data_IF_318357169679
#
_entry.id   IF_318357169679
#
_cell.length_a   1.000
_cell.length_b   1.000
_cell.length_c   1.000
_cell.angle_alpha   90.00
_cell.angle_beta   90.00
_cell.angle_gamma   90.00
#
_symmetry.space_group_name_H-M   'P 1'
#
loop_
_entity.id
_entity.type
_entity.pdbx_description
1 polymer ?
#
# COMPACT_ATOMS: atom_id res chain seq x y z
N UNK A 1 -5.71 23.05 5.31
CA UNK A 1 -7.03 23.70 5.54
C UNK A 1 -7.28 25.15 4.96
N UNK A 2 -6.20 25.70 4.70
CA UNK A 2 -6.30 27.20 4.01
C UNK A 2 -6.64 26.74 2.93
N UNK A 3 -6.45 26.23 1.63
CA UNK A 3 -6.27 26.23 0.21
C UNK A 3 -7.91 25.46 0.33
N UNK A 4 -8.44 24.51 1.05
CA UNK A 4 -10.05 24.36 0.94
C UNK A 4 -11.18 25.35 0.74
N UNK A 5 -10.32 25.92 2.28
CA UNK A 5 -11.10 27.44 2.92
C UNK A 5 -11.34 28.51 1.55
N UNK A 6 -10.24 28.68 0.68
CA UNK A 6 -10.02 29.54 -0.58
C UNK A 6 -10.83 29.12 -1.69
N UNK A 7 -10.68 27.71 -1.64
CA UNK A 7 -11.44 27.50 -2.46
C UNK A 7 -12.95 26.86 -2.61
N UNK A 8 -13.38 26.81 -1.68
CA UNK A 8 -14.58 27.63 -1.38
C UNK A 8 -15.25 29.34 -1.62
N UNK A 9 -14.50 30.15 -1.10
CA UNK A 9 -14.40 31.69 -1.11
C UNK A 9 -14.11 32.04 -2.75
N UNK A 10 -13.66 31.59 -3.11
CA UNK A 10 -13.35 31.91 -4.69
C UNK A 10 -14.11 31.37 -5.70
N UNK A 11 -15.39 30.67 -5.21
CA UNK A 11 -16.49 29.38 -5.85
C UNK A 11 -15.90 28.51 -7.01
N UNK A 12 -14.73 27.82 -6.59
CA UNK A 12 -14.35 26.65 -6.81
C UNK A 12 -15.07 25.59 -6.68
N UNK A 13 -16.74 25.60 -7.01
CA UNK A 13 -17.06 24.89 -6.08
C UNK A 13 -18.57 23.74 -7.60
N UNK A 14 -18.03 24.37 -8.78
CA UNK A 14 -18.17 24.03 -10.29
C UNK A 14 -17.64 22.26 -10.74
N UNK A 15 -18.24 21.31 -11.24
CA UNK A 15 -17.86 20.41 -11.97
C UNK A 15 -16.06 21.02 -12.39
N UNK A 16 -15.29 19.52 -12.40
CA UNK A 16 -13.80 19.78 -12.79
C UNK A 16 -13.81 18.89 -13.66
N UNK A 17 -12.49 18.64 -14.39
CA UNK A 17 -12.54 18.09 -15.60
C UNK A 17 -12.73 16.32 -15.38
N UNK A 18 -12.99 15.48 -15.76
CA UNK A 18 -13.24 14.20 -15.18
C UNK A 18 -11.72 12.96 -14.69
N UNK A 19 -11.09 13.46 -15.40
CA UNK A 19 -9.60 12.80 -15.37
C UNK A 19 -9.31 13.85 -13.86
N UNK A 20 -9.64 15.18 -13.22
CA UNK A 20 -9.22 15.77 -12.27
C UNK A 20 -8.50 17.21 -13.12
N UNK A 21 -8.59 18.78 -12.25
CA UNK A 21 -8.06 19.43 -12.79
C UNK A 21 -6.50 18.88 -13.40
N UNK A 22 -6.29 20.01 -14.31
CA UNK A 22 -4.82 19.78 -15.23
C UNK A 22 -3.62 20.48 -14.33
N UNK A 23 -3.76 21.43 -13.19
CA UNK A 23 -3.29 21.56 -11.80
C UNK A 23 -2.64 20.56 -11.54
N UNK A 24 -3.80 19.70 -10.22
CA UNK A 24 -3.45 18.85 -9.90
C UNK A 24 -2.69 17.75 -10.74
N UNK A 25 -2.88 17.51 -11.72
CA UNK A 25 -2.38 16.28 -12.76
C UNK A 25 -0.94 16.55 -12.80
N UNK A 26 -0.56 17.78 -13.28
CA UNK A 26 1.26 18.51 -12.81
C UNK A 26 1.45 18.53 -11.80
N UNK A 27 1.02 18.58 -10.75
CA UNK A 27 1.61 18.59 -9.60
C UNK A 27 1.74 16.92 -9.40
N UNK A 28 1.10 15.46 -9.86
CA UNK A 28 1.59 14.71 -9.48
C UNK A 28 2.25 14.24 -10.48
N UNK A 29 2.51 14.49 -11.68
CA UNK A 29 3.75 14.38 -12.38
C UNK A 29 5.18 15.00 -11.77
N UNK A 30 4.91 15.95 -11.39
CA UNK A 30 5.93 16.52 -10.68
C UNK A 30 6.78 15.79 -9.28
N UNK A 31 5.66 15.20 -8.75
CA UNK A 31 5.64 14.63 -7.60
C UNK A 31 6.49 13.45 -8.12
N UNK A 32 6.06 12.81 -8.91
CA UNK A 32 6.10 11.32 -9.41
C UNK A 32 7.74 11.49 -9.95
N UNK A 33 8.26 12.42 -10.68
CA UNK A 33 9.43 12.30 -11.04
C UNK A 33 10.61 12.79 -10.00
N UNK A 34 10.12 13.80 -9.53
CA UNK A 34 11.50 14.09 -7.83
C UNK A 34 11.41 12.93 -7.00
N UNK A 35 10.07 12.39 -6.35
CA UNK A 35 10.44 11.29 -5.44
C UNK A 35 10.35 10.24 -5.55
N UNK A 36 9.48 9.19 -7.10
CA UNK A 36 10.26 8.74 -7.61
C UNK A 36 10.42 7.80 -8.89
N UNK A 37 11.22 9.21 -9.55
CA UNK A 37 11.90 9.10 -10.28
C UNK A 37 10.94 8.74 -11.73
N UNK A 38 9.80 9.07 -12.31
CA UNK A 38 8.73 8.26 -12.55
C UNK A 38 8.36 9.92 -13.80
N UNK A 39 8.42 9.44 -15.09
CA UNK A 39 7.91 10.12 -15.91
C UNK A 39 6.73 10.05 -16.38
N UNK A 40 5.78 10.84 -16.01
CA UNK A 40 4.39 11.07 -16.76
C UNK A 40 3.74 11.77 -17.06
N UNK A 41 3.40 12.07 -18.34
CA UNK A 41 2.05 13.01 -18.86
C UNK A 41 0.96 13.39 -18.36
N UNK A 42 0.82 14.14 -18.12
CA UNK A 42 -0.69 14.70 -17.46
C UNK A 42 -1.71 13.78 -17.75
N UNK A 43 -2.10 13.41 -18.79
CA UNK A 43 -3.16 12.51 -19.40
C UNK A 43 -2.85 11.17 -19.08
N UNK A 44 -1.53 10.60 -18.77
CA UNK A 44 -1.99 9.71 -18.00
C UNK A 44 -2.12 9.35 -16.45
N UNK A 45 -2.77 11.07 -15.92
CA UNK A 45 -3.06 10.75 -14.84
C UNK A 45 -4.29 11.00 -14.09
N UNK A 46 -4.97 9.98 -13.44
CA UNK A 46 -6.39 10.05 -13.44
C UNK A 46 -6.88 10.31 -11.60
N UNK A 47 -7.47 11.56 -11.54
CA UNK A 47 -7.95 11.39 -10.51
C UNK A 47 -9.03 11.28 -9.71
N UNK A 48 -9.55 9.92 -9.12
CA UNK A 48 -10.70 9.22 -8.17
C UNK A 48 -10.87 9.59 -7.05
N UNK A 49 -11.85 9.58 -6.09
CA UNK A 49 -12.51 9.89 -4.86
C UNK A 49 -11.53 8.58 -3.91
N UNK A 50 -10.35 8.76 -3.98
CA UNK A 50 -9.82 8.24 -2.91
C UNK A 50 -9.35 6.29 -3.48
N UNK A 51 -7.59 5.97 -3.27
CA UNK A 51 -7.19 4.81 -4.14
C UNK A 51 -8.02 3.76 -4.02
N UNK A 52 -8.99 3.53 -3.28
CA UNK A 52 -9.77 2.50 -3.17
C UNK A 52 -10.92 2.52 -4.26
N UNK A 53 -10.94 3.32 -5.56
CA UNK A 53 -11.65 3.82 -6.32
C UNK A 53 -10.84 3.40 -7.57
N UNK A 54 -9.74 4.18 -7.70
CA UNK A 54 -8.61 3.84 -8.51
C UNK A 54 -8.46 1.99 -8.35
N UNK A 55 -8.08 1.74 -7.59
CA UNK A 55 -7.58 0.31 -7.54
C UNK A 55 -8.85 -0.52 -8.51
N UNK A 56 -10.25 -0.10 -7.74
CA UNK A 56 -11.34 -0.88 -8.54
C UNK A 56 -11.77 -0.64 -9.98
N UNK A 57 -11.18 0.60 -10.43
CA UNK A 57 -11.31 1.08 -11.74
C UNK A 57 -10.26 0.40 -12.75
N UNK A 58 -8.70 0.60 -11.73
CA UNK A 58 -7.91 -0.50 -12.31
C UNK A 58 -7.65 -1.71 -12.50
N UNK A 59 -8.69 -2.43 -11.82
CA UNK A 59 -8.86 -3.69 -12.07
C UNK A 59 -10.11 -4.28 -13.36
N UNK A 60 -10.90 -3.41 -12.98
CA UNK A 60 -11.89 -3.50 -13.94
C UNK A 60 -11.34 -2.98 -15.30
N UNK A 61 -10.71 -2.38 -15.45
CA UNK A 61 -10.19 -1.98 -17.02
C UNK A 61 -9.14 -2.76 -17.24
N UNK A 62 -8.56 -3.84 -16.63
CA UNK A 62 -7.68 -4.91 -17.38
C UNK A 62 -8.06 -6.09 -17.11
N UNK A 63 -8.67 -6.83 -16.28
CA UNK A 63 -9.08 -8.04 -16.15
C UNK A 63 -10.66 -7.98 -16.96
N UNK A 64 -10.14 -9.44 -17.32
CA UNK A 64 -11.40 -10.23 -18.33
C UNK A 64 -12.15 -11.23 -17.35
N UNK A 65 -13.50 -11.20 -17.79
CA UNK A 65 -14.07 -12.73 -17.01
C UNK A 65 -12.81 -14.15 -17.46
N UNK A 66 -12.82 -14.31 -15.79
CA UNK A 66 -11.95 -15.86 -16.00
C UNK A 66 -10.73 -15.72 -15.99
N UNK A 67 -10.12 -14.40 -16.20
CA UNK A 67 -8.31 -14.03 -15.69
C UNK A 67 -8.34 -14.16 -14.12
N UNK A 68 -6.88 -14.11 -14.14
CA UNK A 68 -6.77 -14.12 -12.54
C UNK A 68 -5.98 -13.47 -12.07
N UNK A 69 -6.03 -13.00 -10.71
CA UNK A 69 -5.55 -11.68 -9.83
C UNK A 69 -4.92 -12.24 -8.71
N UNK A 70 -3.17 -12.26 -9.24
CA UNK A 70 -2.62 -12.55 -8.26
C UNK A 70 -2.47 -12.06 -6.67
N UNK A 71 -2.41 -12.19 -5.75
CA UNK A 71 -2.91 -11.46 -4.32
C UNK A 71 -1.90 -12.43 -3.39
N UNK A 72 -0.64 -11.75 -2.88
CA UNK A 72 0.20 -11.68 -2.04
C UNK A 72 -0.63 -11.56 -0.33
N UNK A 73 -0.60 -12.68 0.29
CA UNK A 73 -1.41 -12.92 1.81
C UNK A 73 -0.33 -13.10 2.62
N UNK A 74 -0.84 -12.43 4.23
CA UNK A 74 -2.17 -11.10 4.15
C UNK A 74 -2.45 -9.74 3.44
N UNK A 75 -3.50 -10.14 2.87
CA UNK A 75 -3.65 -8.63 1.99
C UNK A 75 -4.44 -7.98 2.56
N UNK A 76 -5.13 -6.60 2.23
CA UNK A 76 -5.65 -5.47 1.92
C UNK A 76 -7.45 -6.31 1.77
N UNK A 77 -8.04 -6.44 2.52
CA UNK A 77 -9.75 -7.00 2.99
C UNK A 77 -10.22 -6.67 1.25
N UNK A 78 -9.93 -5.87 0.83
CA UNK A 78 -10.89 -5.12 -0.98
C UNK A 78 -10.40 -5.97 -1.97
N UNK A 79 -8.97 -6.68 -1.96
CA UNK A 79 -8.09 -7.00 -2.79
C UNK A 79 -9.21 -8.43 -3.67
N UNK A 80 -9.51 -9.24 -2.93
CA UNK A 80 -10.57 -10.28 -3.34
C UNK A 80 -11.82 -10.17 -4.55
N UNK A 81 -12.15 -9.03 -3.44
CA UNK A 81 -13.63 -8.51 -3.62
C UNK A 81 -13.67 -7.95 -5.00
N UNK A 82 -12.42 -7.06 -5.31
CA UNK A 82 -12.27 -6.41 -6.42
C UNK A 82 -11.66 -7.23 -7.79
N UNK A 83 -11.27 -8.69 -7.47
CA UNK A 83 -11.21 -9.06 -8.65
C UNK A 83 -12.59 -10.25 -8.62
N UNK A 84 -13.35 -10.31 -8.07
CA UNK A 84 -14.22 -11.27 -7.93
C UNK A 84 -15.91 -10.32 -8.85
N UNK A 85 -15.46 -8.82 -8.21
CA UNK A 85 -16.26 -8.01 -9.19
C UNK A 85 -15.86 -7.36 -10.53
N UNK A 86 -15.02 -7.98 -10.97
CA UNK A 86 -14.32 -8.07 -12.10
C UNK A 86 -14.27 -9.33 -13.40
N UNK A 87 -15.27 -10.16 -12.56
CA UNK A 87 -15.78 -11.92 -13.10
C UNK A 87 -14.11 -12.64 -12.88
N UNK A 88 -12.88 -11.98 -12.51
CA UNK A 88 -11.78 -12.14 -12.50
C UNK A 88 -11.80 -13.62 -10.85
N UNK A 89 -10.31 -14.38 -10.90
CA UNK A 89 -10.44 -15.47 -9.92
C UNK A 89 -8.77 -14.79 -9.34
N UNK A 90 -9.48 -14.40 -7.89
CA UNK A 90 -8.46 -14.08 -7.07
C UNK A 90 -7.16 -15.18 -6.68
N UNK A 91 -6.19 -15.45 -7.33
CA UNK A 91 -5.36 -16.39 -7.20
C UNK A 91 -4.57 -16.07 -5.62
N UNK A 92 -4.85 -16.31 -4.59
CA UNK A 92 -4.32 -15.83 -3.17
C UNK A 92 -2.61 -16.39 -2.86
N UNK A 93 -1.76 -15.76 -2.67
CA UNK A 93 -0.18 -16.80 -2.50
C UNK A 93 0.19 -15.87 -1.04
N UNK A 94 -0.08 -16.92 0.17
CA UNK A 94 0.10 -17.03 1.40
C UNK A 94 1.60 -16.58 1.30
N UNK A 95 2.17 -15.91 2.29
CA UNK A 95 3.41 -16.04 2.88
C UNK A 95 3.50 -15.50 4.27
N UNK A 96 4.91 -15.92 4.73
CA UNK A 96 4.76 -16.19 6.23
C UNK A 96 5.84 -15.23 6.82
N UNK A 97 5.17 -15.14 8.54
CA UNK A 97 5.81 -14.10 9.25
C UNK A 97 7.22 -14.21 9.54
N UNK A 98 8.02 -15.39 9.49
CA UNK A 98 9.21 -15.88 9.37
C UNK A 98 9.93 -14.73 8.31
N UNK A 99 9.30 -15.06 6.80
CA UNK A 99 9.61 -14.06 5.80
C UNK A 99 9.52 -12.81 5.68
N UNK A 100 9.07 -12.10 6.65
CA UNK A 100 8.51 -10.42 7.07
C UNK A 100 7.49 -10.91 5.88
N UNK A 101 6.64 -11.41 5.73
CA UNK A 101 5.50 -11.66 4.36
C UNK A 101 5.55 -11.06 3.62
N UNK A 102 6.64 -11.47 2.66
CA UNK A 102 7.31 -10.49 1.52
C UNK A 102 6.63 -12.16 0.55
N UNK A 103 6.37 -11.32 -0.50
CA UNK A 103 6.06 -12.62 -1.72
C UNK A 103 7.37 -12.98 -2.28
N UNK A 104 7.47 -14.41 -2.13
CA UNK A 104 8.78 -15.12 -2.76
C UNK A 104 8.79 -15.59 -4.34
N UNK A 105 9.45 -15.17 -4.83
CA UNK A 105 9.60 -15.22 -6.30
C UNK A 105 9.19 -16.24 -6.91
N UNK A 106 9.39 -17.43 -6.46
CA UNK A 106 9.29 -19.21 -6.65
C UNK A 106 7.94 -19.49 -6.06
N UNK A 107 6.98 -18.89 -5.43
CA UNK A 107 5.64 -18.82 -5.05
C UNK A 107 5.06 -18.17 -6.33
N UNK A 108 5.40 -16.88 -6.84
CA UNK A 108 5.08 -16.40 -7.71
C UNK A 108 5.06 -17.11 -9.06
N UNK A 109 6.58 -17.86 -9.17
CA UNK A 109 6.68 -18.04 -10.44
C UNK A 109 6.06 -19.79 -11.13
N UNK A 110 5.36 -20.55 -9.50
CA UNK A 110 4.69 -21.58 -9.26
C UNK A 110 3.59 -21.71 -9.82
N UNK A 111 2.53 -20.18 -9.66
CA UNK A 111 1.86 -19.95 -9.99
C UNK A 111 1.09 -19.66 -11.57
N UNK A 112 1.92 -18.76 -11.79
CA UNK A 112 1.75 -17.98 -13.44
C UNK A 112 1.15 -19.38 -14.28
N UNK A 113 0.12 -19.34 -15.07
CA UNK A 113 -0.28 -19.59 -16.36
C UNK A 113 -0.74 -18.89 -17.06
N UNK A 114 -1.34 -19.29 -18.37
CA UNK A 114 -2.30 -18.56 -19.23
C UNK A 114 -3.51 -17.36 -19.43
N UNK A 115 -4.00 -17.55 -17.83
CA UNK A 115 -4.82 -16.74 -17.27
C UNK A 115 -4.29 -16.01 -16.27
N UNK A 116 -3.32 -15.72 -16.11
CA UNK A 116 -2.73 -14.78 -14.60
C UNK A 116 -2.59 -13.55 -15.37
N UNK A 117 -3.23 -12.59 -14.61
CA UNK A 117 -3.41 -11.04 -15.64
C UNK A 117 -2.92 -9.78 -14.96
N UNK A 118 -3.07 -9.90 -13.47
CA UNK A 118 -2.58 -8.65 -12.64
C UNK A 118 -2.04 -9.46 -11.10
N UNK A 119 -1.11 -8.59 -11.00
CA UNK A 119 -0.33 -8.78 -9.63
C UNK A 119 -0.90 -7.77 -8.61
N UNK A 120 -0.80 -8.01 -7.67
CA UNK A 120 -1.55 -6.85 -7.01
C UNK A 120 -0.16 -7.14 -6.11
N UNK A 121 0.89 -5.59 -5.97
CA UNK A 121 1.64 -5.70 -4.58
C UNK A 121 0.51 -4.41 -3.93
N UNK A 122 1.58 -4.42 -2.73
CA UNK A 122 1.01 -2.98 -1.78
C UNK A 122 2.57 -3.03 -0.54
N UNK A 123 2.99 -1.80 -1.16
CA UNK A 123 4.73 -1.54 -0.56
C UNK A 123 4.49 -0.29 -0.91
N UNK A 124 4.98 0.33 0.67
CA UNK A 124 4.79 0.16 2.46
C UNK A 124 3.42 -0.11 2.60
N UNK A 125 3.16 -0.42 3.83
CA UNK A 125 2.09 -0.50 4.54
C UNK A 125 1.65 -0.17 5.43
N UNK A 126 0.37 0.15 6.22
CA UNK A 126 0.23 0.67 7.81
C UNK A 126 -0.98 0.12 8.74
N UNK A 127 -0.90 -0.28 9.74
CA UNK A 127 -0.50 0.73 10.81
C UNK A 127 0.04 0.47 12.23
N UNK A 128 1.44 0.83 12.10
CA UNK A 128 2.56 0.68 13.15
C UNK A 128 3.08 -0.34 14.46
N UNK A 129 3.66 -1.22 13.77
CA UNK A 129 4.56 -1.79 14.29
C UNK A 129 4.71 -3.38 15.33
N UNK A 130 5.40 -4.11 14.64
CA UNK A 130 6.02 -5.27 15.66
C UNK A 130 7.32 -5.72 14.75
N UNK A 131 8.34 -6.36 15.62
CA UNK A 131 9.72 -6.98 15.55
C UNK A 131 9.45 -8.58 16.23
N UNK A 132 9.33 -9.14 15.51
CA UNK A 132 9.37 -10.98 16.20
C UNK A 132 10.80 -11.49 16.60
N UNK A 133 11.33 -10.54 18.16
CA UNK A 133 12.38 -11.44 18.95
C UNK A 133 11.67 -12.19 19.65
N UNK A 134 12.01 -13.33 18.64
CA UNK A 134 11.72 -14.85 19.51
C UNK A 134 10.37 -15.09 20.57
N UNK A 135 9.80 -16.41 20.14
CA UNK A 135 8.86 -16.55 21.00
C UNK A 135 8.74 -18.19 20.21
N UNK A 136 8.07 -19.07 21.30
CA UNK A 136 8.35 -20.19 21.57
C UNK A 136 7.39 -21.23 20.99
N UNK A 137 7.66 -22.80 21.35
CA UNK A 137 6.50 -23.93 20.97
C UNK A 137 5.19 -23.94 20.69
N UNK A 138 4.44 -22.85 21.71
CA UNK A 138 3.31 -22.94 22.38
C UNK A 138 2.00 -21.84 21.81
N UNK A 139 2.54 -21.00 20.84
CA UNK A 139 1.85 -20.01 20.22
C UNK A 139 0.70 -20.13 19.47
N UNK A 140 -0.58 -19.97 19.33
CA UNK A 140 -1.98 -20.44 18.46
C UNK A 140 -2.24 -18.91 17.94
N UNK A 141 -2.29 -18.79 16.65
CA UNK A 141 -3.08 -17.64 16.32
C UNK A 141 -3.09 -16.28 16.89
N UNK A 142 -2.00 -15.54 16.32
CA UNK A 142 -2.36 -13.99 16.71
C UNK A 142 -2.46 -13.11 15.42
N UNK A 143 -3.05 -12.22 14.64
CA UNK A 143 -3.65 -11.69 13.95
C UNK A 143 -3.31 -9.99 14.39
N UNK A 144 -2.10 -9.73 14.08
CA UNK A 144 -2.02 -8.14 14.59
C UNK A 144 -1.24 -7.52 12.98
N UNK A 145 -2.16 -6.53 12.74
CA UNK A 145 -1.42 -5.60 11.72
C UNK A 145 -0.12 -4.93 11.83
N UNK A 146 0.58 -4.49 10.76
CA UNK A 146 1.36 -3.40 10.26
C UNK A 146 3.05 -3.59 10.33
N UNK A 147 3.87 -2.76 9.71
CA UNK A 147 3.58 -2.37 8.07
C UNK A 147 3.34 -2.79 6.47
N UNK A 148 2.78 -3.69 6.58
CA UNK A 148 1.42 -3.91 5.35
C UNK A 148 0.34 -3.52 6.11
N UNK A 149 -0.75 -3.88 5.06
CA UNK A 149 -2.42 -3.87 5.31
C UNK A 149 -2.66 -5.34 4.87
N UNK A 150 -1.78 -6.11 5.75
CA UNK A 150 -1.96 -6.20 7.51
C UNK A 150 -0.86 -6.46 7.59
N UNK A 151 0.35 -6.74 7.54
CA UNK A 151 1.40 -7.31 7.20
C UNK A 151 2.93 -6.62 8.03
N UNK A 152 4.27 -6.38 7.61
CA UNK A 152 5.05 -5.48 8.09
C UNK A 152 6.05 -4.65 6.76
N UNK A 153 5.66 -5.05 5.64
CA UNK A 153 6.57 -5.30 5.03
C UNK A 153 6.96 -3.85 3.99
N UNK A 154 7.62 -3.13 3.94
CA UNK A 154 8.47 -2.79 2.79
C UNK A 154 9.76 -3.81 2.04
N UNK A 155 8.94 -4.10 0.59
CA UNK A 155 9.87 -5.05 -0.25
C UNK A 155 10.84 -4.32 -0.48
N UNK A 156 12.48 -4.76 -0.18
CA UNK A 156 13.64 -4.89 -0.98
C UNK A 156 13.73 -4.56 -2.19
N UNK A 157 14.11 -3.40 -2.72
CA UNK A 157 14.34 -3.43 -4.54
C UNK A 157 15.06 -4.58 -4.85
N UNK A 158 15.83 -5.51 -4.46
CA UNK A 158 16.71 -6.55 -5.33
C UNK A 158 15.12 -7.49 -5.04
N UNK A 159 14.21 -7.56 -4.34
CA UNK A 159 12.92 -8.78 -4.53
C UNK A 159 12.18 -8.34 -5.46
N UNK A 160 11.91 -6.66 -5.44
CA UNK A 160 10.89 -6.09 -6.64
C UNK A 160 11.96 -6.58 -8.11
N UNK A 161 13.44 -6.32 -8.12
CA UNK A 161 13.84 -7.31 -9.46
C UNK A 161 13.58 -8.14 -9.63
N UNK A 162 13.53 -9.24 -8.59
CA UNK A 162 13.30 -10.77 -8.76
C UNK A 162 12.22 -10.94 -9.11
N UNK A 163 11.27 -10.06 -8.82
CA UNK A 163 9.55 -10.16 -9.03
C UNK A 163 9.11 -9.90 -10.55
N UNK A 164 9.98 -8.41 -11.19
CA UNK A 164 9.89 -8.03 -12.22
C UNK A 164 10.87 -8.99 -13.11
N UNK A 165 11.93 -9.81 -12.53
CA UNK A 165 12.12 -10.54 -13.92
C UNK A 165 10.98 -12.00 -13.94
N UNK A 166 10.14 -12.29 -13.05
CA UNK A 166 9.42 -12.80 -13.49
C UNK A 166 8.33 -12.12 -14.42
N UNK A 167 7.51 -11.05 -14.27
CA UNK A 167 6.48 -10.38 -14.53
C UNK A 167 6.91 -9.77 -16.18
N UNK A 168 8.63 -9.72 -16.64
CA UNK A 168 8.96 -9.47 -18.13
C UNK A 168 8.66 -10.95 -18.68
N UNK A 169 9.06 -12.14 -17.91
CA UNK A 169 8.83 -12.89 -18.78
C UNK A 169 7.05 -13.50 -19.16
N UNK A 170 6.01 -12.75 -19.10
CA UNK A 170 4.75 -13.35 -18.72
C UNK A 170 4.08 -12.06 -19.31
N UNK A 171 3.88 -12.67 -21.01
CA UNK A 171 3.42 -10.89 -21.37
C UNK A 171 2.24 -9.92 -21.39
N UNK A 172 1.42 -11.08 -20.90
CA UNK A 172 -0.16 -10.93 -20.63
C UNK A 172 -0.14 -10.07 -19.04
N UNK A 173 0.52 -10.35 -18.42
CA UNK A 173 1.17 -9.75 -16.95
C UNK A 173 1.01 -8.78 -16.31
N UNK A 174 0.41 -7.71 -15.86
CA UNK A 174 0.48 -6.52 -15.52
C UNK A 174 0.59 -6.40 -14.01
N UNK A 175 0.98 -5.55 -13.19
CA UNK A 175 1.07 -5.36 -11.66
C UNK A 175 0.59 -4.01 -11.02
N UNK A 176 -0.52 -3.99 -10.59
CA UNK A 176 -0.95 -2.96 -9.51
C UNK A 176 -0.08 -2.70 -8.35
N UNK A 177 0.67 -1.51 -8.28
CA UNK A 177 1.27 -1.16 -7.17
C UNK A 177 0.90 0.12 -6.49
N UNK A 178 0.21 -0.99 -5.26
CA UNK A 178 -0.65 0.27 -4.36
C UNK A 178 0.37 0.64 -3.41
N UNK A 179 1.38 2.12 -3.61
CA UNK A 179 1.81 2.60 -3.08
C UNK A 179 1.80 4.24 -1.99
N UNK A 180 0.40 3.92 -1.57
CA UNK A 180 -0.52 4.69 -0.91
C UNK A 180 0.30 4.77 0.64
N UNK A 181 1.12 4.40 1.03
CA UNK A 181 1.72 4.41 1.98
C UNK A 181 3.03 4.65 2.45
N UNK A 182 3.85 5.04 0.90
CA UNK A 182 5.60 5.60 0.16
C UNK A 182 5.84 6.70 1.45
N UNK A 183 5.02 7.05 2.21
CA UNK A 183 6.03 7.89 3.54
C UNK A 183 5.97 7.05 4.55
N UNK A 184 5.31 6.34 5.16
CA UNK A 184 5.14 6.20 6.12
C UNK A 184 5.87 4.62 6.69
N UNK A 185 7.25 4.70 6.54
CA UNK A 185 8.04 3.51 6.40
C UNK A 185 9.77 3.74 7.86
N UNK A 186 8.63 4.83 8.84
CA UNK A 186 9.93 5.24 9.75
C UNK A 186 10.60 4.67 10.86
N UNK A 187 10.12 2.96 10.78
CA UNK A 187 10.09 2.45 11.81
C UNK A 187 11.75 1.52 11.37
N UNK A 188 12.13 0.95 10.32
CA UNK A 188 13.34 0.44 9.95
C UNK A 188 14.45 1.41 9.23
N UNK A 189 15.01 1.84 9.77
CA UNK A 189 16.19 2.14 8.69
C UNK A 189 17.08 0.90 8.47
N UNK A 190 17.75 0.47 7.32
CA UNK A 190 17.51 1.52 6.07
C UNK A 190 16.25 0.84 4.89
N UNK A 191 15.16 0.56 5.35
CA UNK A 191 14.00 0.75 4.68
C UNK A 191 13.63 1.85 3.48
N UNK A 192 13.72 1.60 2.44
CA UNK A 192 13.40 2.59 1.60
C UNK A 192 12.67 2.32 0.75
N UNK A 193 11.57 3.03 0.37
CA UNK A 193 10.25 2.72 -0.94
C UNK A 193 11.01 3.09 -2.47
N UNK A 194 10.18 2.05 -2.92
CA UNK A 194 11.16 1.72 -4.84
C UNK A 194 9.64 1.40 -5.30
N UNK A 195 8.94 2.53 -6.05
CA UNK A 195 8.08 2.59 -6.94
C UNK A 195 8.36 1.45 -7.86
N UNK A 196 7.49 0.65 -7.87
CA UNK A 196 7.64 -0.64 -9.24
C UNK A 196 7.87 -0.23 -10.48
N UNK A 197 6.70 1.04 -10.89
CA UNK A 197 7.31 1.23 -12.20
C UNK A 197 8.68 1.90 -13.02
N UNK A 198 9.32 2.00 -11.68
CA UNK A 198 10.70 2.13 -11.78
C UNK A 198 11.66 1.64 -12.48
N UNK A 199 11.50 0.14 -12.05
CA UNK A 199 12.27 -1.09 -13.02
C UNK A 199 12.03 -0.95 -14.50
N UNK A 200 13.50 -1.85 -14.85
CA UNK A 200 13.78 -2.45 -16.10
C UNK A 200 12.35 -2.71 -16.70
N UNK A 201 11.43 -2.10 -17.87
CA UNK A 201 10.67 -2.50 -18.36
C UNK A 201 9.36 -3.03 -17.42
N UNK A 202 9.34 -2.59 -16.33
CA UNK A 202 8.11 -2.28 -15.75
C UNK A 202 7.13 -1.18 -16.24
N UNK A 203 7.60 -0.12 -16.84
CA UNK A 203 6.73 1.26 -16.87
C UNK A 203 5.44 0.76 -17.60
N UNK A 204 5.76 0.14 -18.53
CA UNK A 204 4.70 0.00 -19.38
C UNK A 204 4.07 -1.01 -18.72
N UNK A 205 4.37 -1.96 -17.90
CA UNK A 205 3.37 -2.80 -16.94
C UNK A 205 2.73 -2.55 -15.74
N UNK A 206 2.66 -1.57 -15.38
CA UNK A 206 2.91 -1.14 -13.67
C UNK A 206 1.53 -0.07 -13.76
N UNK A 207 0.50 -0.57 -12.90
CA UNK A 207 -0.36 0.55 -12.75
C UNK A 207 0.19 0.73 -11.44
N UNK A 208 0.64 2.35 -11.12
CA UNK A 208 0.65 2.87 -9.54
C UNK A 208 -0.65 3.50 -9.35
N UNK A 209 -0.89 3.10 -8.34
CA UNK A 209 -1.73 4.34 -7.17
C UNK A 209 -1.33 4.35 -6.16
N UNK A 210 -1.41 5.59 -5.74
CA UNK A 210 -1.41 6.47 -4.38
C UNK A 210 -2.29 7.30 -4.28
N UNK A 211 -2.51 8.27 -3.32
CA UNK A 211 -2.87 9.68 -2.68
C UNK A 211 -2.78 10.36 -1.30
N UNK A 212 -3.14 11.59 -1.20
CA UNK A 212 -2.80 12.95 -0.38
C UNK A 212 -3.68 12.52 0.52
N UNK A 213 -4.38 11.45 0.87
CA UNK A 213 -5.40 11.38 2.62
C UNK A 213 -4.17 11.30 3.58
N UNK A 214 -4.55 11.72 4.77
CA UNK A 214 -3.26 12.19 5.76
C UNK A 214 -3.40 11.01 6.79
N UNK A 215 -2.24 10.81 8.02
CA UNK A 215 -3.09 9.87 9.35
C UNK A 215 -3.65 10.17 10.18
N UNK A 216 -4.55 10.04 10.42
CA UNK A 216 -5.76 10.67 12.25
C UNK A 216 -5.48 9.28 12.92
N UNK A 217 -5.44 9.60 14.04
CA UNK A 217 -5.89 8.82 15.24
C UNK A 217 -7.14 8.78 15.87
N UNK A 218 -7.61 7.87 15.58
CA UNK A 218 -9.18 7.47 16.08
C UNK A 218 -9.16 6.61 17.44
N UNK A 219 -9.95 7.24 18.42
CA UNK A 219 -9.99 6.33 19.53
C UNK A 219 -10.43 4.39 19.43
N UNK A 220 -9.88 3.97 19.93
CA UNK A 220 -9.92 2.44 20.12
C UNK A 220 -11.69 1.96 20.22
N UNK A 221 -11.97 3.25 21.34
CA UNK A 221 -13.73 3.07 21.72
C UNK A 221 -14.68 3.07 20.30
N UNK A 222 -14.61 4.08 19.15
CA UNK A 222 -14.94 3.31 18.48
C UNK A 222 -15.49 1.96 17.26
N UNK A 223 -13.96 1.60 18.21
CA UNK A 223 -14.08 -0.13 17.32
C UNK A 223 -14.09 -0.98 18.78
N UNK A 224 -14.73 -0.69 19.93
CA UNK A 224 -15.02 -1.68 21.14
C UNK A 224 -13.65 -2.05 21.89
N UNK A 225 -12.67 -1.15 22.15
CA UNK A 225 -11.53 -1.22 23.13
C UNK A 225 -11.20 0.04 23.05
N UNK A 226 -11.38 0.81 24.31
CA UNK A 226 -10.72 2.05 24.54
C UNK A 226 -9.65 1.78 25.33
N UNK A 227 -8.71 1.04 25.21
CA UNK A 227 -7.40 0.71 25.16
C UNK A 227 -6.38 0.88 24.45
N UNK A 228 -7.23 0.88 23.14
CA UNK A 228 -6.25 1.26 21.71
C UNK A 228 -6.31 2.38 20.92
N UNK A 229 -5.71 2.46 20.38
CA UNK A 229 -5.81 3.80 19.11
C UNK A 229 -5.41 3.38 17.42
N UNK A 230 -6.47 3.64 16.84
CA UNK A 230 -6.54 3.48 15.47
C UNK A 230 -6.04 4.46 14.57
N UNK A 231 -4.72 4.32 14.09
CA UNK A 231 -4.21 5.18 13.33
C UNK A 231 -4.91 4.87 11.78
N UNK A 232 -5.48 5.92 11.24
CA UNK A 232 -6.79 5.39 10.17
C UNK A 232 -6.29 7.63 9.20
N UNK A 233 -6.30 6.91 8.26
CA UNK A 233 -5.67 8.04 7.25
C UNK A 233 -6.23 9.10 7.30
N UNK A 234 -6.58 10.32 8.48
CA UNK A 234 -6.62 11.79 8.32
C UNK A 234 -5.64 12.96 9.12
N UNK A 235 -5.03 12.61 9.35
CA UNK A 235 -3.35 14.03 10.16
C UNK A 235 -1.95 14.22 9.92
N UNK A 236 -1.52 15.39 10.11
CA UNK A 236 -0.47 15.69 9.46
C UNK A 236 1.37 14.97 10.40
N UNK A 237 1.82 15.12 9.76
CA UNK A 237 3.65 14.51 10.00
C UNK A 237 4.04 14.70 11.21
N UNK A 238 3.89 16.49 11.81
CA UNK A 238 4.72 17.11 12.96
C UNK A 238 3.60 15.93 14.48
N UNK A 239 2.27 15.80 14.29
CA UNK A 239 1.34 15.17 15.05
C UNK A 239 1.70 13.68 15.32
N UNK A 240 2.21 13.16 13.82
CA UNK A 240 2.39 11.43 14.16
C UNK A 240 3.95 11.33 14.79
N UNK A 241 5.17 12.64 14.48
CA UNK A 241 6.43 12.60 15.07
C UNK A 241 6.12 12.51 16.90
N UNK A 242 5.28 13.89 17.24
CA UNK A 242 4.93 14.27 18.39
C UNK A 242 4.06 13.03 19.32
N UNK A 243 2.90 11.92 18.51
CA UNK A 243 2.69 10.76 18.92
C UNK A 243 3.45 9.57 19.25
N UNK A 244 4.23 9.33 18.25
CA UNK A 244 5.38 8.80 18.47
C UNK A 244 6.40 8.80 19.14
N UNK A 245 7.05 9.81 19.94
CA UNK A 245 7.43 10.45 21.17
C UNK A 245 7.14 10.23 22.77
N UNK A 246 5.47 10.70 22.04
CA UNK A 246 4.77 10.67 23.39
C UNK A 246 4.60 8.79 24.32
N UNK A 247 4.52 8.32 22.38
CA UNK A 247 4.21 6.31 23.15
C UNK A 247 6.16 5.68 23.25
N UNK A 248 7.18 6.50 22.82
CA UNK A 248 8.31 6.43 23.41
C UNK A 248 8.27 6.69 24.44
N UNK A 249 8.19 7.38 24.73
CA UNK A 249 8.05 8.10 26.45
C UNK A 249 7.26 7.26 27.35
N UNK A 250 6.17 6.83 27.34
CA UNK A 250 5.37 5.85 28.19
C UNK A 250 5.51 4.67 28.29
N UNK A 251 6.51 4.03 27.07
CA UNK A 251 6.86 2.47 26.87
C UNK A 251 8.17 2.44 27.72
N UNK A 252 8.71 3.68 27.48
CA UNK A 252 9.89 3.87 28.57
C UNK A 252 9.91 3.81 30.03
N UNK A 253 8.56 3.74 30.75
CA UNK A 253 8.14 3.92 32.02
C UNK A 253 7.73 2.78 32.46
N UNK A 254 7.50 1.23 31.22
CA UNK A 254 7.28 0.04 31.13
C UNK A 254 7.96 -0.49 32.27
N UNK A 255 8.41 -0.92 33.16
CA UNK A 255 9.43 -1.74 33.98
C UNK A 255 9.19 -3.08 33.64
N UNK A 256 9.99 -4.02 32.62
CA UNK A 256 10.10 -5.19 32.57
C UNK A 256 9.90 -6.10 33.98
N UNK A 257 8.71 -6.52 33.81
CA UNK A 257 8.14 -7.97 34.76
C UNK A 257 8.71 -8.77 35.10
N UNK A 258 9.62 -9.05 35.75
CA UNK A 258 10.89 -9.89 36.76
C UNK A 258 10.89 -10.38 35.26
N UNK A 259 12.67 -10.99 35.62
CA UNK A 259 13.14 -12.41 34.79
C UNK A 259 12.77 -13.44 35.19
N UNK A 260 12.40 -14.33 34.09
CA UNK A 260 12.67 -15.48 34.53
C UNK A 260 13.98 -16.45 33.62
#
# INVERSE_FOLDING_TARGET
>A
MVAGINAIREGHTRYTPNAGTLELRKAICHKLQEENGLTYAPDQILVSNGAKQCIMQAVLAVCSPGDEVIIPAPYWVSYPEMAWLADATPVILPTDILDNFLLKPESLASRLNDKSRLLILCSPSNPTGSVASRLNDKSRLLILCSPSNPTGSVYPKKLLEEIADIVRKHPRLLVLSDEIYEHIYYIYPPAEHTSFASLPGMWERTLTVNGFSKIALVPGGAFGDDKCIRMSYAASLPTLQEAAKKIKEVVALLKPRVPI
#
